data_IF_645750828774
#
_entry.id   IF_645750828774
#
_cell.length_a   1.000
_cell.length_b   1.000
_cell.length_c   1.000
_cell.angle_alpha   90.00
_cell.angle_beta   90.00
_cell.angle_gamma   90.00
#
_symmetry.space_group_name_H-M   'P 1'
#
loop_
_entity.id
_entity.type
_entity.pdbx_description
1 polymer ?
#
# COMPACT_ATOMS: atom_id res chain seq x y z
N UNK A 1 33.02 -15.05 11.42
CA UNK A 1 32.35 -14.70 10.61
C UNK A 1 31.31 -15.15 10.32
N UNK A 2 29.73 -14.19 10.61
CA UNK A 2 28.40 -15.27 10.91
C UNK A 2 27.43 -15.29 9.60
N UNK A 3 27.67 -17.40 9.76
CA UNK A 3 26.61 -17.13 8.52
C UNK A 3 25.17 -16.89 8.52
N UNK A 4 24.86 -16.71 9.97
CA UNK A 4 23.44 -16.05 10.02
C UNK A 4 23.26 -14.33 9.57
N UNK A 5 23.86 -13.78 9.56
CA UNK A 5 23.90 -12.04 8.80
C UNK A 5 23.79 -12.28 7.57
N UNK A 6 24.56 -12.96 6.51
CA UNK A 6 24.08 -13.19 5.20
C UNK A 6 23.03 -13.70 5.11
N UNK A 7 22.27 -14.59 5.35
CA UNK A 7 20.75 -15.00 4.62
C UNK A 7 19.95 -14.05 5.08
N UNK A 8 20.23 -12.94 6.39
CA UNK A 8 19.09 -12.05 6.45
C UNK A 8 19.19 -10.89 5.34
N UNK A 9 20.34 -10.31 4.78
CA UNK A 9 20.63 -9.89 4.07
C UNK A 9 19.71 -10.41 2.37
N UNK A 10 19.00 -11.69 2.32
CA UNK A 10 18.72 -12.25 1.01
C UNK A 10 17.58 -12.11 1.24
N UNK A 11 16.71 -12.30 2.26
CA UNK A 11 15.42 -12.40 2.56
C UNK A 11 14.06 -11.30 2.39
N UNK A 12 15.23 -10.04 3.33
CA UNK A 12 14.02 -8.84 3.51
C UNK A 12 13.94 -8.26 2.35
N UNK A 13 13.66 -8.56 1.27
CA UNK A 13 13.61 -7.91 -0.30
C UNK A 13 11.95 -7.65 -1.27
N UNK A 14 11.25 -8.59 -0.81
CA UNK A 14 9.93 -8.41 -1.44
C UNK A 14 8.96 -7.52 -1.21
N UNK A 15 9.38 -6.23 -1.04
CA UNK A 15 8.72 -4.90 -1.23
C UNK A 15 9.63 -3.75 -1.26
N UNK A 16 10.99 -3.83 -1.09
CA UNK A 16 11.46 -2.58 -1.15
C UNK A 16 12.94 -3.46 -1.75
N UNK A 17 13.54 -2.88 -2.47
CA UNK A 17 14.87 -2.66 -3.79
C UNK A 17 15.46 -4.39 -3.34
N UNK A 18 15.65 -4.63 -4.86
CA UNK A 18 16.56 -5.32 -5.79
C UNK A 18 16.73 -5.14 -7.09
N UNK A 19 18.36 -4.25 -6.98
CA UNK A 19 18.77 -3.76 -8.18
C UNK A 19 19.39 -5.11 -8.78
N UNK A 20 18.87 -5.11 -10.12
CA UNK A 20 20.40 -5.86 -11.13
C UNK A 20 20.42 -4.43 -12.16
N UNK A 21 21.89 -4.43 -12.42
CA UNK A 21 22.34 -3.08 -13.73
C UNK A 21 22.43 -4.12 -14.55
N UNK A 22 21.84 -3.56 -15.71
CA UNK A 22 22.22 -4.03 -17.31
C UNK A 22 21.91 -2.70 -17.90
N UNK A 23 22.56 -2.48 -19.14
CA UNK A 23 22.83 -1.54 -20.23
C UNK A 23 21.74 -0.96 -20.66
N UNK A 24 21.38 0.23 -21.11
CA UNK A 24 21.61 1.01 -22.36
C UNK A 24 20.57 0.71 -23.56
N UNK A 25 19.47 1.04 -23.95
CA UNK A 25 19.21 1.19 -25.52
C UNK A 25 18.49 2.15 -25.12
N UNK A 26 18.70 3.53 -26.25
CA UNK A 26 17.78 4.79 -26.31
C UNK A 26 17.03 4.71 -27.92
N UNK A 27 15.87 4.78 -27.81
CA UNK A 27 15.34 5.38 -28.40
C UNK A 27 13.74 6.17 -28.77
N UNK A 28 13.73 7.82 -28.61
CA UNK A 28 12.88 8.73 -28.40
C UNK A 28 11.98 8.21 -29.14
N UNK A 29 10.69 8.37 -29.43
CA UNK A 29 9.59 8.57 -30.21
C UNK A 29 8.35 9.42 -29.22
N UNK A 30 8.38 10.74 -29.29
CA UNK A 30 6.92 11.53 -29.20
C UNK A 30 6.07 10.97 -29.80
N UNK A 31 4.75 10.88 -29.63
CA UNK A 31 3.47 10.74 -30.17
C UNK A 31 2.28 11.26 -29.43
N UNK A 32 2.37 12.89 -29.60
CA UNK A 32 1.23 13.75 -28.59
C UNK A 32 -0.10 12.80 -29.37
N UNK A 33 -0.76 12.21 -28.46
CA UNK A 33 -2.44 12.07 -28.33
C UNK A 33 -3.20 12.80 -27.12
N UNK A 34 -3.97 13.58 -27.84
CA UNK A 34 -4.61 14.63 -26.78
C UNK A 34 -5.58 13.69 -26.11
N UNK A 35 -5.33 13.84 -24.60
CA UNK A 35 -6.06 13.20 -23.24
C UNK A 35 -7.54 13.88 -23.43
N UNK A 36 -8.45 13.47 -23.82
CA UNK A 36 -9.87 14.30 -23.47
C UNK A 36 -10.20 13.50 -22.06
N UNK A 37 -10.10 14.86 -21.20
CA UNK A 37 -10.17 14.69 -19.61
C UNK A 37 -11.78 14.53 -19.68
N UNK A 38 -11.53 13.28 -19.01
CA UNK A 38 -13.12 12.49 -18.23
C UNK A 38 -12.67 13.23 -16.90
N UNK A 39 -13.87 13.82 -16.81
CA UNK A 39 -14.17 14.63 -15.38
C UNK A 39 -14.59 13.73 -14.78
N UNK A 40 -13.78 13.08 -14.06
CA UNK A 40 -14.17 12.06 -12.95
C UNK A 40 -15.41 12.57 -12.48
N UNK A 41 -16.22 12.27 -11.74
CA UNK A 41 -17.29 12.38 -11.29
C UNK A 41 -17.15 12.02 -9.85
N UNK A 42 -16.63 12.37 -8.40
CA UNK A 42 -17.10 12.62 -7.50
C UNK A 42 -18.13 11.62 -6.43
N UNK A 43 -17.88 10.37 -5.97
CA UNK A 43 -19.40 9.74 -6.07
C UNK A 43 -20.40 9.49 -5.15
N UNK A 44 -21.67 9.50 -5.24
CA UNK A 44 -22.66 10.76 -4.36
C UNK A 44 -22.18 10.50 -2.62
N UNK A 45 -23.19 11.21 -2.36
CA UNK A 45 -23.03 11.69 -0.65
C UNK A 45 -24.08 10.80 0.01
N UNK A 46 -23.99 9.21 -0.82
CA UNK A 46 -24.75 8.40 0.59
C UNK A 46 -23.21 8.05 1.60
N UNK A 47 -23.62 8.02 2.87
CA UNK A 47 -22.57 7.68 3.98
C UNK A 47 -21.03 6.88 3.66
N UNK A 48 -20.49 8.00 2.99
CA UNK A 48 -18.99 6.67 2.21
C UNK A 48 -18.35 5.79 3.30
N UNK A 49 -19.10 4.63 2.94
CA UNK A 49 -18.39 3.40 3.94
C UNK A 49 -16.63 3.89 3.56
N UNK A 50 -16.15 3.66 4.14
CA UNK A 50 -14.68 3.63 4.92
C UNK A 50 -14.12 2.85 3.70
N UNK A 51 -13.13 3.62 3.09
CA UNK A 51 -11.70 3.90 2.36
C UNK A 51 -10.72 2.18 3.40
N UNK A 52 -10.93 2.23 4.56
CA UNK A 52 -10.11 0.90 4.44
C UNK A 52 -10.74 -0.06 5.29
N UNK A 53 -11.37 -0.85 5.37
CA UNK A 53 -12.34 -1.62 6.29
C UNK A 53 -11.84 -2.41 6.87
N UNK A 54 -11.68 -2.41 7.91
CA UNK A 54 -11.11 -3.31 9.51
C UNK A 54 -11.73 -4.09 10.01
N UNK A 55 -12.58 -4.93 9.72
CA UNK A 55 -13.82 -5.56 10.13
C UNK A 55 -12.97 -7.48 10.45
N UNK A 56 -12.63 -7.75 11.46
CA UNK A 56 -12.07 -9.06 11.51
C UNK A 56 -13.08 -9.66 11.04
N UNK A 57 -11.93 -10.90 10.25
CA UNK A 57 -11.93 -12.02 9.61
C UNK A 57 -12.48 -11.39 7.92
N UNK A 58 -12.13 -10.17 7.26
CA UNK A 58 -12.34 -9.24 6.45
C UNK A 58 -11.08 -9.94 5.60
N UNK A 59 -10.61 -10.24 4.49
CA UNK A 59 -9.53 -10.83 3.61
C UNK A 59 -9.63 -10.05 2.35
N UNK A 60 -8.25 -9.73 1.52
CA UNK A 60 -8.30 -9.51 0.28
C UNK A 60 -7.16 -10.27 -0.27
N UNK A 61 -7.37 -10.99 -1.22
CA UNK A 61 -5.78 -11.58 -2.27
C UNK A 61 -5.66 -10.61 -3.43
N UNK A 62 -4.59 -10.29 -3.56
CA UNK A 62 -3.60 -9.84 -4.69
C UNK A 62 -3.10 -10.18 -5.15
N UNK A 63 -2.74 -10.08 -6.65
CA UNK A 63 -1.55 -10.47 -7.40
C UNK A 63 -0.51 -8.93 -7.95
N UNK A 64 0.93 -9.66 -7.76
CA UNK A 64 1.50 -8.59 -7.95
C UNK A 64 2.48 -9.11 -8.96
N UNK A 65 2.56 -8.36 -10.20
CA UNK A 65 3.61 -8.01 -11.52
C UNK A 65 4.74 -7.21 -11.04
N UNK A 66 6.04 -7.54 -11.32
CA UNK A 66 7.00 -6.98 -11.40
C UNK A 66 8.29 -7.68 -12.51
N UNK A 67 8.20 -6.87 -13.58
CA UNK A 67 9.09 -7.43 -14.58
C UNK A 67 8.08 -9.03 -15.11
N UNK A 68 8.95 -10.02 -15.27
CA UNK A 68 8.32 -11.14 -15.59
C UNK A 68 7.65 -11.89 -14.46
N UNK A 69 8.04 -11.62 -12.86
CA UNK A 69 8.19 -11.59 -12.35
C UNK A 69 5.84 -11.71 -11.42
N UNK A 70 5.44 -12.86 -11.54
CA UNK A 70 3.90 -12.70 -10.97
C UNK A 70 3.72 -13.41 -9.83
N UNK A 71 3.22 -13.02 -8.33
CA UNK A 71 3.24 -14.11 -7.38
C UNK A 71 1.51 -13.54 -6.58
N UNK A 72 0.84 -13.96 -6.14
CA UNK A 72 -0.44 -13.70 -5.23
C UNK A 72 0.12 -13.88 -3.78
N UNK A 73 -1.11 -12.67 -3.27
CA UNK A 73 -0.54 -12.71 -1.45
C UNK A 73 -2.08 -12.59 -1.04
N UNK A 74 -2.47 -12.49 0.64
CA UNK A 74 -3.75 -12.18 0.69
C UNK A 74 -3.47 -11.16 1.89
N UNK A 75 -3.92 -10.54 2.03
CA UNK A 75 -4.45 -10.07 3.38
C UNK A 75 -5.66 -10.20 4.15
N UNK A 76 -5.28 -10.03 5.54
CA UNK A 76 -6.26 -10.41 6.46
C UNK A 76 -6.59 -9.89 7.65
N UNK A 77 -7.39 -9.28 7.77
CA UNK A 77 -7.10 -8.85 9.62
C UNK A 77 -7.90 -10.14 10.12
N UNK A 78 -6.80 -10.48 11.32
CA UNK A 78 -6.49 -11.11 12.10
C UNK A 78 -7.78 -11.27 13.46
N UNK A 79 -6.91 -9.92 13.98
CA UNK A 79 -7.75 -10.07 15.03
C UNK A 79 -7.93 -8.23 15.80
N UNK A 80 -8.56 -8.08 16.69
CA UNK A 80 -8.51 -6.33 17.44
C UNK A 80 -8.62 -6.78 18.34
N UNK A 81 -7.51 -5.79 19.26
CA UNK A 81 -7.40 -6.29 20.52
C UNK A 81 -7.43 -4.45 21.27
N UNK A 82 -7.83 -4.37 22.30
CA UNK A 82 -7.81 -3.29 23.18
C UNK A 82 -6.46 -2.80 23.80
N UNK A 83 -5.47 -1.90 23.46
CA UNK A 83 -4.54 -1.33 24.22
C UNK A 83 -4.78 0.28 24.24
N UNK A 84 -4.23 0.53 25.19
CA UNK A 84 -4.78 1.89 26.14
C UNK A 84 -6.01 2.89 25.74
N UNK A 85 -7.25 1.87 25.87
CA UNK A 85 -8.35 2.28 25.22
C UNK A 85 -8.67 2.09 23.67
N UNK A 86 -7.47 2.17 23.00
CA UNK A 86 -7.68 2.12 21.53
C UNK A 86 -8.02 0.43 20.92
N UNK A 87 -8.75 0.59 19.65
CA UNK A 87 -8.97 -0.35 19.31
C UNK A 87 -8.37 -0.58 18.40
N UNK A 88 -6.94 -1.60 18.29
CA UNK A 88 -5.40 -1.70 17.62
C UNK A 88 -6.21 -3.18 16.63
N UNK A 89 -5.88 -2.89 15.38
CA UNK A 89 -6.36 -4.17 14.56
C UNK A 89 -5.62 -4.87 13.54
N UNK A 90 -5.09 -5.99 14.03
CA UNK A 90 -4.04 -6.75 13.84
C UNK A 90 -4.51 -7.07 12.22
N UNK A 91 -3.40 -6.59 11.14
CA UNK A 91 -3.61 -7.26 9.51
C UNK A 91 -2.52 -8.49 9.13
N UNK A 92 -2.69 -9.23 9.16
CA UNK A 92 -1.28 -10.25 8.31
C UNK A 92 -1.61 -10.13 6.95
N UNK A 93 -0.49 -9.52 6.06
CA UNK A 93 0.26 -10.27 4.66
C UNK A 93 0.87 -11.85 4.56
N UNK A 94 -0.08 -12.35 4.07
CA UNK A 94 0.45 -13.71 4.01
C UNK A 94 0.82 -14.52 2.93
N UNK A 95 2.32 -14.28 2.33
CA UNK A 95 2.80 -14.18 0.98
C UNK A 95 3.87 -15.83 1.45
N UNK A 96 5.25 -15.80 1.08
CA UNK A 96 5.80 -16.85 1.01
C UNK A 96 6.85 -16.47 2.59
N UNK A 97 6.02 -15.48 3.30
CA UNK A 97 6.50 -15.14 4.86
C UNK A 97 5.34 -14.19 5.11
N UNK A 98 5.17 -14.21 6.85
CA UNK A 98 3.98 -13.40 7.24
C UNK A 98 4.40 -12.04 7.19
N UNK A 99 3.77 -11.57 7.00
CA UNK A 99 4.24 -9.92 7.57
C UNK A 99 3.08 -9.54 8.68
N UNK A 100 3.17 -9.06 9.63
CA UNK A 100 2.10 -8.57 10.58
C UNK A 100 2.17 -7.08 10.64
N UNK A 101 1.14 -6.61 10.37
CA UNK A 101 1.08 -4.83 10.55
C UNK A 101 -0.69 -4.56 11.86
N UNK A 102 0.14 -3.65 12.50
CA UNK A 102 -0.81 -2.88 13.51
C UNK A 102 -1.18 -2.02 12.95
N UNK A 103 -2.87 -1.60 12.88
CA UNK A 103 -3.45 0.07 12.79
C UNK A 103 -4.00 0.06 14.28
N UNK A 104 -4.34 1.57 14.13
CA UNK A 104 -5.36 2.17 14.84
C UNK A 104 -6.10 3.41 14.00
N UNK A 105 -7.48 3.61 14.54
CA UNK A 105 -8.36 4.51 13.55
C UNK A 105 -8.01 5.86 14.89
N UNK A 106 -7.64 7.20 14.31
CA UNK A 106 -8.27 7.85 15.18
C UNK A 106 -8.44 9.29 14.96
N UNK A 107 -10.03 9.48 15.06
CA UNK A 107 -10.69 9.71 14.18
C UNK A 107 -10.63 9.70 12.64
N UNK A 108 -10.47 10.53 11.53
CA UNK A 108 -10.48 10.47 9.93
C UNK A 108 -8.84 9.67 9.88
N UNK A 109 -8.07 9.80 10.72
CA UNK A 109 -6.67 8.80 10.34
C UNK A 109 -6.75 7.65 10.54
N UNK A 110 -5.80 6.86 9.36
CA UNK A 110 -5.53 5.53 10.28
C UNK A 110 -4.44 5.50 10.14
N UNK A 111 -3.59 5.01 10.68
CA UNK A 111 -2.13 5.13 11.63
C UNK A 111 -1.91 3.77 11.65
N UNK A 112 -0.55 3.71 11.26
CA UNK A 112 0.21 1.93 11.22
C UNK A 112 0.98 2.50 12.24
N UNK A 113 1.17 1.29 13.56
CA UNK A 113 1.40 1.60 14.46
C UNK A 113 3.29 0.68 14.59
N UNK A 114 2.62 -0.82 14.19
CA UNK A 114 3.95 -1.02 14.26
C UNK A 114 4.07 -2.50 13.21
N UNK A 115 5.29 -3.06 12.36
CA UNK A 115 5.08 -4.33 11.57
C UNK A 115 6.11 -5.25 12.46
N UNK A 116 5.60 -6.33 11.74
CA UNK A 116 6.61 -7.33 12.35
C UNK A 116 6.52 -8.54 11.33
N UNK A 117 7.65 -9.18 10.83
CA UNK A 117 8.37 -9.59 10.05
C UNK A 117 8.53 -11.38 9.85
N UNK A 118 7.39 -12.46 9.87
CA UNK A 118 7.98 -13.69 10.46
C UNK A 118 7.78 -13.48 12.18
N UNK A 119 8.84 -14.79 12.15
CA UNK A 119 8.75 -15.56 13.31
C UNK A 119 9.96 -14.97 13.97
N UNK A 120 10.51 -14.06 13.32
CA UNK A 120 11.83 -13.39 13.90
C UNK A 120 11.54 -12.27 15.25
N UNK A 121 11.56 -12.27 16.87
CA UNK A 121 11.32 -11.23 17.38
C UNK A 121 12.18 -10.12 17.18
N UNK A 122 13.46 -9.88 16.61
CA UNK A 122 14.21 -8.89 16.12
C UNK A 122 13.62 -8.30 14.98
N UNK A 123 12.84 -8.91 14.19
CA UNK A 123 12.28 -9.00 12.80
C UNK A 123 11.29 -7.62 12.91
N UNK A 124 11.19 -6.13 13.87
CA UNK A 124 10.36 -5.25 14.34
C UNK A 124 10.51 -4.15 13.57
N UNK A 125 9.61 -3.67 13.31
CA UNK A 125 9.29 -2.01 12.97
C UNK A 125 8.50 -0.88 14.11
N UNK A 126 9.03 -0.27 15.11
CA UNK A 126 7.30 0.43 15.67
C UNK A 126 8.08 1.72 14.76
N UNK A 127 6.86 2.51 14.58
CA UNK A 127 6.76 3.87 14.23
C UNK A 127 6.18 5.08 14.80
N UNK A 128 7.57 5.60 15.46
CA UNK A 128 7.27 7.16 15.87
C UNK A 128 7.78 8.31 15.35
N UNK A 129 6.59 8.86 14.67
CA UNK A 129 5.60 8.70 15.77
C UNK A 129 4.71 7.97 14.71
N UNK A 130 3.32 7.37 15.31
CA UNK A 130 2.36 6.17 14.36
C UNK A 130 2.49 6.67 12.72
N UNK A 131 2.43 5.89 11.57
CA UNK A 131 2.50 5.95 10.35
C UNK A 131 1.29 6.16 9.96
N UNK A 132 1.57 7.86 9.41
CA UNK A 132 -0.30 8.35 8.71
C UNK A 132 -0.49 7.43 7.73
N UNK A 133 -1.05 6.62 7.23
CA UNK A 133 -1.53 5.81 6.05
C UNK A 133 -2.12 6.49 5.20
N UNK A 134 -3.69 6.96 5.97
CA UNK A 134 -4.21 7.75 5.08
C UNK A 134 -5.04 8.64 6.20
N UNK A 135 -5.78 9.67 5.16
CA UNK A 135 -7.29 10.01 5.77
C UNK A 135 -8.90 9.03 5.41
N UNK A 136 -9.22 8.96 6.14
CA UNK A 136 -10.69 8.89 5.36
C UNK A 136 -12.12 9.11 5.89
N UNK A 137 -12.61 9.65 5.87
CA UNK A 137 -13.26 9.65 4.22
C UNK A 137 -12.03 10.61 2.88
N UNK A 138 -11.44 9.82 2.15
CA UNK A 138 -10.74 10.49 0.73
C UNK A 138 -11.78 11.18 0.47
N UNK A 139 -11.39 12.83 -0.23
CA UNK A 139 -11.93 14.19 -0.49
C UNK A 139 -10.58 14.08 -1.79
N UNK A 140 -11.41 14.51 -2.95
CA UNK A 140 -10.50 15.15 -4.03
C UNK A 140 -9.81 16.23 -3.23
N UNK A 141 -8.32 16.39 -3.68
CA UNK A 141 -7.23 17.25 -3.39
C UNK A 141 -7.17 17.25 -1.85
N UNK A 142 -7.39 16.69 -0.91
CA UNK A 142 -6.92 16.02 0.68
C UNK A 142 -5.24 15.65 0.47
N UNK A 143 -4.77 16.04 1.26
CA UNK A 143 -3.35 15.43 1.54
C UNK A 143 -3.23 15.63 2.73
N UNK A 144 -2.30 15.00 3.06
CA UNK A 144 -1.35 14.13 4.25
C UNK A 144 0.42 13.77 4.12
N UNK A 145 1.02 14.30 5.44
CA UNK A 145 2.37 14.23 5.26
C UNK A 145 2.68 13.29 6.83
N UNK A 146 3.82 12.67 6.64
CA UNK A 146 4.73 11.74 7.61
C UNK A 146 6.01 12.20 7.30
N UNK A 147 6.64 12.10 8.55
CA UNK A 147 7.74 12.30 8.61
C UNK A 147 8.37 11.47 10.82
N UNK A 148 8.93 10.25 9.54
CA UNK A 148 9.99 9.86 11.09
C UNK A 148 10.50 8.64 10.64
N UNK A 149 10.66 7.57 11.39
CA UNK A 149 11.90 6.29 10.84
C UNK A 149 11.39 5.32 10.83
N UNK A 150 11.35 4.57 9.37
CA UNK A 150 11.24 3.03 8.76
C UNK A 150 11.97 2.06 9.49
N UNK A 151 12.05 1.23 8.60
CA UNK A 151 12.76 -0.26 8.58
C UNK A 151 14.26 0.20 8.88
N UNK A 152 14.89 -0.29 9.52
CA UNK A 152 16.47 0.20 9.51
C UNK A 152 16.76 1.10 10.61
N UNK A 153 15.86 2.01 11.13
CA UNK A 153 15.99 3.43 11.49
C UNK A 153 16.43 4.63 10.34
N UNK A 154 15.95 4.17 9.02
CA UNK A 154 16.23 5.17 8.13
C UNK A 154 15.19 6.06 7.82
N UNK A 155 15.40 7.66 7.39
CA UNK A 155 14.62 8.57 7.87
C UNK A 155 14.28 8.47 6.56
N UNK A 156 12.60 8.79 6.97
CA UNK A 156 11.89 8.46 5.92
C UNK A 156 10.87 10.27 5.65
N UNK A 157 10.28 10.32 4.78
CA UNK A 157 9.64 12.03 4.94
C UNK A 157 8.15 11.20 3.43
N UNK A 158 7.14 11.12 3.68
CA UNK A 158 5.73 10.65 3.00
C UNK A 158 4.96 11.71 2.38
N UNK A 159 4.89 12.22 1.66
CA UNK A 159 4.09 13.29 1.09
C UNK A 159 2.08 12.31 0.47
N UNK A 160 1.29 12.81 0.64
CA UNK A 160 0.10 12.02 0.14
C UNK A 160 -0.85 12.92 -0.60
N UNK A 161 -1.25 12.70 -1.70
CA UNK A 161 -2.50 13.27 -1.97
C UNK A 161 -3.59 12.69 -2.94
N UNK A 162 -4.74 12.74 -2.68
CA UNK A 162 -6.11 12.33 -3.62
C UNK A 162 -5.48 13.62 -4.74
N UNK A 163 -5.62 12.73 -5.84
CA UNK A 163 -5.18 13.44 -7.31
C UNK A 163 -6.64 12.83 -8.05
N UNK A 164 -7.56 11.91 -7.94
CA UNK A 164 -8.47 11.90 -8.77
C UNK A 164 -9.47 10.92 -7.89
N UNK A 165 -10.82 11.00 -8.81
CA UNK A 165 -10.97 9.19 -8.61
C UNK A 165 -11.62 9.14 -9.93
N UNK A 166 -11.09 7.61 -10.15
CA UNK A 166 -11.45 7.10 -11.45
C UNK A 166 -12.45 6.16 -11.38
N UNK A 167 -12.53 5.27 -12.74
CA UNK A 167 -13.18 3.77 -12.43
C UNK A 167 -12.58 3.22 -13.10
N UNK A 168 -12.14 1.88 -12.49
CA UNK A 168 -11.17 1.01 -12.95
C UNK A 168 -12.08 -0.48 -13.32
N UNK A 169 -11.78 -1.33 -14.27
CA UNK A 169 -12.35 -2.32 -14.34
C UNK A 169 -11.08 -3.24 -14.46
N UNK A 170 -10.87 -4.15 -13.30
CA UNK A 170 -10.58 -5.35 -13.03
C UNK A 170 -10.87 -6.72 -13.30
N UNK A 171 -10.43 -7.48 -12.81
CA UNK A 171 -10.82 -8.99 -13.21
C UNK A 171 -11.81 -9.26 -12.02
N UNK A 172 -12.10 -8.98 -11.41
CA UNK A 172 -12.66 -8.91 -9.94
C UNK A 172 -13.78 -8.24 -9.70
N UNK A 173 -14.02 -7.08 -10.88
CA UNK A 173 -15.17 -6.21 -10.86
C UNK A 173 -14.80 -4.21 -10.79
N UNK A 174 -15.82 -3.91 -11.35
CA UNK A 174 -15.89 -2.73 -11.59
C UNK A 174 -15.89 -1.39 -10.41
N UNK A 175 -15.06 -0.69 -10.66
CA UNK A 175 -14.68 -0.03 -8.99
C UNK A 175 -14.73 1.51 -9.40
N UNK A 176 -15.18 2.45 -8.54
CA UNK A 176 -15.35 3.72 -8.07
C UNK A 176 -13.96 3.88 -7.33
N UNK A 177 -12.61 4.22 -7.77
CA UNK A 177 -11.72 4.32 -6.95
C UNK A 177 -10.90 5.47 -6.72
N UNK A 178 -10.18 6.10 -5.69
CA UNK A 178 -9.66 7.49 -5.07
C UNK A 178 -8.35 7.17 -5.75
N UNK A 179 -7.56 7.58 -6.33
CA UNK A 179 -6.17 7.78 -7.17
C UNK A 179 -5.43 8.27 -5.83
N UNK A 180 -4.53 8.11 -5.13
CA UNK A 180 -3.78 8.81 -4.41
C UNK A 180 -2.15 8.58 -4.72
N UNK A 181 -1.51 9.39 -4.96
CA UNK A 181 0.16 9.70 -5.39
C UNK A 181 0.71 10.27 -3.83
N UNK A 182 1.88 8.85 -3.03
CA UNK A 182 2.97 9.15 -2.40
C UNK A 182 3.80 9.36 -2.60
N UNK A 183 4.36 10.16 -2.65
CA UNK A 183 5.97 11.08 -3.02
C UNK A 183 6.92 10.72 -1.35
N UNK A 184 7.76 9.58 -1.87
CA UNK A 184 8.41 9.06 -0.49
C UNK A 184 9.74 9.61 -0.79
N UNK A 185 10.75 10.25 0.07
CA UNK A 185 11.83 10.49 0.01
C UNK A 185 12.30 9.54 1.71
N UNK A 186 13.87 8.71 1.48
CA UNK A 186 14.24 7.71 2.17
C UNK A 186 15.77 8.22 1.91
N UNK A 187 16.25 8.45 3.07
CA UNK A 187 17.49 9.25 2.73
C UNK A 187 18.13 9.66 1.63
N UNK A 188 18.83 9.40 0.37
CA UNK A 188 19.13 9.45 -0.48
C UNK A 188 17.92 9.32 -1.69
N UNK A 189 17.12 8.05 -1.28
CA UNK A 189 16.80 7.66 -2.24
C UNK A 189 15.31 8.69 -2.22
N UNK A 190 14.53 7.77 -3.78
CA UNK A 190 12.73 8.46 -3.73
C UNK A 190 12.34 7.77 -4.33
N UNK A 191 11.34 7.45 -3.90
CA UNK A 191 10.43 6.50 -4.78
C UNK A 191 9.00 6.95 -4.89
N UNK A 192 7.96 6.64 -6.08
CA UNK A 192 6.39 7.05 -5.79
C UNK A 192 5.90 5.67 -5.38
N UNK A 193 4.81 5.78 -4.71
CA UNK A 193 3.36 4.93 -4.76
C UNK A 193 2.08 5.40 -5.50
N UNK A 194 1.44 5.15 -5.59
CA UNK A 194 0.37 5.16 -6.36
C UNK A 194 -0.88 4.44 -5.90
N UNK A 195 -2.00 4.68 -5.35
CA UNK A 195 -2.46 3.57 -4.62
C UNK A 195 -4.01 4.00 -5.54
N UNK A 196 -4.73 3.08 -5.31
CA UNK A 196 -6.44 3.51 -6.05
C UNK A 196 -7.28 2.37 -4.77
N UNK A 197 -7.83 2.97 -3.86
CA UNK A 197 -8.94 2.91 -3.07
C UNK A 197 -10.37 3.01 -3.25
N UNK A 198 -11.11 2.36 -3.51
CA UNK A 198 -12.67 1.71 -3.68
C UNK A 198 -13.22 2.00 -2.66
N UNK A 199 -14.20 3.11 -1.92
CA UNK A 199 -14.94 2.98 -0.73
C UNK A 199 -15.46 1.98 -0.65
N UNK A 200 -15.54 1.42 0.77
CA UNK A 200 -16.30 0.04 1.26
C UNK A 200 -15.43 -1.48 1.01
N UNK A 201 -14.55 -1.36 0.20
CA UNK A 201 -13.56 -2.14 -0.08
C UNK A 201 -12.20 -2.40 -0.18
N UNK A 202 -11.59 -1.23 -0.58
CA UNK A 202 -10.06 -0.50 0.63
C UNK A 202 -9.80 -0.68 -0.62
N UNK A 203 -8.03 -0.68 -0.48
CA UNK A 203 -6.84 -1.26 -1.78
C UNK A 203 -7.84 -1.87 -3.06
N UNK A 204 -7.50 -1.80 -4.19
CA UNK A 204 -8.14 -2.53 -5.11
C UNK A 204 -6.93 -1.94 -6.50
N UNK A 205 -5.81 -1.43 -6.26
CA UNK A 205 -4.79 -1.56 -7.24
C UNK A 205 -3.69 -0.51 -6.73
N UNK A 206 -2.61 -0.96 -6.56
CA UNK A 206 -1.70 -0.09 -6.44
C UNK A 206 -0.53 -0.12 -7.80
N UNK A 207 0.37 0.92 -7.47
CA UNK A 207 1.46 0.78 -8.43
C UNK A 207 3.04 1.26 -7.58
N UNK A 208 4.22 0.71 -7.47
CA UNK A 208 5.10 1.17 -6.53
C UNK A 208 6.37 1.35 -7.68
N UNK A 209 6.70 2.73 -7.98
CA UNK A 209 7.98 2.88 -8.78
C UNK A 209 9.33 3.59 -8.02
N UNK A 210 10.63 2.59 -8.18
CA UNK A 210 12.04 3.56 -7.55
C UNK A 210 12.86 2.96 -8.44
N UNK A 211 13.27 4.09 -9.41
CA UNK A 211 13.74 4.31 -10.95
C UNK A 211 13.96 4.13 -11.76
N UNK A 212 13.69 2.78 -12.47
CA UNK A 212 13.89 2.06 -13.85
C UNK A 212 12.88 0.83 -12.91
N UNK A 213 12.79 0.96 -12.09
CA UNK A 213 11.41 -0.44 -11.31
C UNK A 213 10.57 0.09 -10.98
N UNK A 214 9.47 -1.08 -11.87
CA UNK A 214 8.23 -0.99 -11.13
C UNK A 214 7.53 -2.07 -11.10
N UNK A 215 6.31 -2.16 -9.90
CA UNK A 215 6.02 -3.25 -9.51
C UNK A 215 4.07 -2.82 -9.47
N UNK A 216 3.48 -3.48 -9.86
CA UNK A 216 1.58 -3.21 -9.74
C UNK A 216 0.88 -4.61 -9.07
N UNK A 217 0.32 -3.83 -8.32
CA UNK A 217 -0.66 -4.97 -7.68
C UNK A 217 -1.79 -4.78 -8.03
N UNK A 218 -2.96 -5.60 -8.23
CA UNK A 218 -4.19 -5.67 -8.08
C UNK A 218 -5.08 -6.64 -7.28
N UNK A 219 -6.31 -6.10 -6.98
CA UNK A 219 -6.84 -7.27 -6.84
C UNK A 219 -7.86 -8.02 -7.40
N UNK A 220 -7.48 -9.53 -6.87
CA UNK A 220 -7.96 -10.43 -7.63
C UNK A 220 -9.61 -10.93 -6.95
N UNK A 221 -9.15 -10.97 -5.37
CA UNK A 221 -10.58 -11.65 -4.85
C UNK A 221 -10.55 -10.84 -3.32
N UNK A 222 -11.99 -11.06 -2.96
CA UNK A 222 -12.20 -10.20 -1.48
C UNK A 222 -13.24 -10.84 -1.11
N UNK A 223 -13.72 -11.20 0.63
CA UNK A 223 -13.95 -12.05 1.43
C UNK A 223 -15.87 -11.62 1.15
N UNK A 224 -15.86 -10.39 1.29
CA UNK A 224 -17.24 -9.02 1.45
C UNK A 224 -17.69 -9.05 0.12
N UNK A 225 -17.37 -9.16 -1.03
CA UNK A 225 -17.98 -9.13 -2.40
C UNK A 225 -19.35 -9.68 -2.68
N UNK A 226 -20.36 -8.99 -3.19
CA UNK A 226 -21.83 -9.23 -2.77
C UNK A 226 -21.80 -10.37 -3.75
N UNK A 227 -23.26 -11.26 -3.34
CA UNK A 227 -22.60 -12.54 -4.06
C UNK A 227 -23.64 -12.14 -5.11
N UNK A 228 -22.90 -12.67 -6.75
CA UNK A 228 -23.96 -12.61 -7.93
C UNK A 228 -25.57 -13.37 -7.76
#
# INVERSE_FOLDING_TARGET
>A
MNLSETRYKQFSITRFLLVGLQSLSLACAASALGANVLEAKEPPKKAVATYFPMKKGTWWKYRITRGDSVYDFTLRVVDVQKENNEDVYEIDTIAQQTIKDWYVRRGDQILRLRQHFGDNPSARVVFEPPYLLMVDPLKLASNWQWQGKGMLGVKVVDNSQVEAFEDLDLEVGKFNAARIVSNVKQDKSRLQKVYWYAAGVGLVKSKVTNGDVSSITELIDYSFKPRK
#
